data_IF_689708470734
#
_entry.id   IF_689708470734
#
_cell.length_a   1.000
_cell.length_b   1.000
_cell.length_c   1.000
_cell.angle_alpha   90.00
_cell.angle_beta   90.00
_cell.angle_gamma   90.00
#
_symmetry.space_group_name_H-M   'P 1'
#
loop_
_entity.id
_entity.type
_entity.pdbx_description
1 polymer ?
#
# COMPACT_ATOMS: atom_id res chain seq x y z
N UNK A 1 3.84 -9.57 -14.34
CA UNK A 1 2.52 -8.66 -13.28
C UNK A 1 3.12 -7.45 -12.54
N UNK A 2 4.44 -7.35 -11.97
CA UNK A 2 4.77 -6.67 -11.20
C UNK A 2 4.88 -4.96 -12.56
N UNK A 3 5.14 -5.67 -13.93
CA UNK A 3 5.26 -4.10 -14.09
C UNK A 3 3.54 -3.30 -14.92
N UNK A 4 2.63 -4.33 -15.00
CA UNK A 4 1.12 -4.07 -14.69
C UNK A 4 0.92 -3.44 -13.08
N UNK A 5 1.34 -3.99 -12.29
CA UNK A 5 0.88 -2.97 -10.89
C UNK A 5 1.68 -1.78 -10.92
N UNK A 6 3.00 -1.63 -11.23
CA UNK A 6 3.94 -0.57 -11.09
C UNK A 6 3.33 0.66 -12.36
N UNK A 7 2.74 0.33 -13.80
CA UNK A 7 1.82 0.94 -15.40
C UNK A 7 0.82 0.98 -14.30
N UNK A 8 0.10 0.44 -13.27
CA UNK A 8 -1.56 0.84 -12.89
C UNK A 8 -1.43 1.95 -11.80
N UNK A 9 -0.26 1.93 -10.77
CA UNK A 9 0.13 2.61 -9.65
C UNK A 9 0.77 3.75 -10.36
N UNK A 10 1.29 4.17 -11.65
CA UNK A 10 2.18 5.45 -12.07
C UNK A 10 0.83 5.93 -12.51
N UNK A 11 -0.41 5.39 -12.95
CA UNK A 11 -0.96 5.82 -14.05
C UNK A 11 -2.41 6.46 -13.17
N UNK A 12 -2.77 5.73 -11.76
CA UNK A 12 -3.44 6.54 -10.86
C UNK A 12 -2.58 7.66 -10.10
N UNK A 13 -1.21 7.37 -10.34
CA UNK A 13 -0.46 8.85 -9.70
C UNK A 13 -0.60 9.96 -10.24
N UNK A 14 -0.07 9.78 -11.35
CA UNK A 14 -0.44 11.13 -12.65
C UNK A 14 -1.44 11.43 -12.56
N UNK A 15 -2.85 10.35 -12.43
CA UNK A 15 -4.12 11.14 -12.67
C UNK A 15 -4.21 11.85 -11.28
N UNK A 16 -4.26 11.68 -10.37
CA UNK A 16 -4.13 12.33 -9.19
C UNK A 16 -3.80 13.45 -8.95
N UNK A 17 -1.92 13.57 -9.83
CA UNK A 17 -1.32 14.76 -9.41
C UNK A 17 -1.91 15.66 -11.06
N UNK A 18 -2.66 15.09 -11.89
CA UNK A 18 -2.85 15.94 -12.75
C UNK A 18 -4.32 16.37 -12.48
N UNK A 19 -5.19 16.00 -11.61
CA UNK A 19 -6.63 16.42 -11.29
C UNK A 19 -5.92 17.63 -9.88
N UNK A 20 -4.88 17.43 -8.92
CA UNK A 20 -4.41 18.29 -8.33
C UNK A 20 -3.90 19.67 -8.69
N UNK A 21 -3.02 19.47 -9.92
CA UNK A 21 -2.84 20.69 -10.60
C UNK A 21 -3.65 21.21 -11.64
N UNK A 22 -4.25 20.72 -12.05
CA UNK A 22 -6.01 21.28 -12.84
C UNK A 22 -6.66 21.92 -11.95
N UNK A 23 -6.95 21.42 -10.74
CA UNK A 23 -7.64 22.50 -9.97
C UNK A 23 -6.66 22.88 -9.04
N UNK A 24 -5.69 23.49 -8.76
CA UNK A 24 -4.65 24.61 -8.34
C UNK A 24 -4.98 25.59 -10.02
N UNK A 25 -4.44 24.94 -10.90
CA UNK A 25 -4.14 26.15 -11.98
C UNK A 25 -5.85 27.12 -12.42
N UNK A 26 -6.68 25.87 -12.14
CA UNK A 26 -8.15 26.67 -12.21
C UNK A 26 -8.53 27.68 -11.34
N UNK A 27 -7.93 27.11 -9.78
CA UNK A 27 -8.12 28.35 -8.70
C UNK A 27 -7.41 29.37 -8.96
N UNK A 28 -5.76 29.44 -9.65
CA UNK A 28 -5.30 30.31 -10.27
C UNK A 28 -5.41 31.62 -11.13
N UNK A 29 -6.83 31.06 -11.93
CA UNK A 29 -7.38 32.14 -13.02
C UNK A 29 -8.63 32.06 -12.69
N UNK A 30 -9.59 31.59 -12.34
CA UNK A 30 -10.61 31.95 -11.79
C UNK A 30 -10.82 32.08 -10.55
N UNK A 31 -10.46 32.91 -9.93
CA UNK A 31 -10.14 33.17 -8.40
C UNK A 31 -12.12 33.43 -7.94
N UNK A 32 -12.53 33.54 -8.56
CA UNK A 32 -14.80 33.81 -8.34
C UNK A 32 -15.13 32.04 -8.16
N UNK A 33 -14.46 31.16 -8.97
CA UNK A 33 -14.69 29.73 -8.73
C UNK A 33 -14.23 29.30 -7.35
N UNK A 34 -12.29 29.79 -7.30
CA UNK A 34 -11.66 28.92 -6.32
C UNK A 34 -11.34 29.81 -5.42
N UNK A 35 -12.73 31.14 -4.85
CA UNK A 35 -12.49 31.21 -3.30
C UNK A 35 -12.60 29.79 -2.50
N UNK A 36 -11.46 29.08 -2.01
CA UNK A 36 -11.64 28.36 -0.85
C UNK A 36 -13.21 28.69 -0.49
N UNK A 37 -14.38 27.82 -0.26
CA UNK A 37 -15.69 27.95 0.50
C UNK A 37 -15.01 27.52 2.14
N UNK A 38 -15.14 29.02 3.04
CA UNK A 38 -14.28 28.51 4.45
C UNK A 38 -15.39 27.81 4.77
N UNK A 39 -15.07 26.26 4.64
CA UNK A 39 -15.58 24.98 4.87
C UNK A 39 -15.45 25.12 6.19
N UNK A 40 -16.33 25.17 7.18
CA UNK A 40 -16.72 25.72 8.41
C UNK A 40 -15.47 24.61 9.35
N UNK A 41 -14.98 25.34 10.26
CA UNK A 41 -13.76 24.56 10.97
C UNK A 41 -13.88 23.34 11.52
N UNK A 42 -14.94 22.72 11.19
CA UNK A 42 -15.20 21.71 11.79
C UNK A 42 -14.56 20.58 10.56
N UNK A 43 -14.79 20.74 9.47
CA UNK A 43 -14.86 19.90 8.17
C UNK A 43 -13.42 19.53 8.04
N UNK A 44 -12.01 20.34 8.48
CA UNK A 44 -10.79 19.89 8.19
C UNK A 44 -10.58 18.97 9.39
N UNK A 45 -10.85 18.77 10.55
CA UNK A 45 -10.10 17.41 11.39
C UNK A 45 -10.88 16.41 10.72
N UNK A 46 -12.02 16.40 10.19
CA UNK A 46 -12.59 14.57 9.65
C UNK A 46 -11.92 15.07 8.44
N UNK A 47 -11.49 15.63 7.58
CA UNK A 47 -11.04 15.21 6.42
C UNK A 47 -9.64 14.26 6.91
N UNK A 48 -8.98 15.41 7.77
CA UNK A 48 -7.77 14.77 8.47
C UNK A 48 -7.54 12.89 8.98
N UNK A 49 -8.46 13.16 9.65
CA UNK A 49 -9.24 11.72 10.44
C UNK A 49 -9.59 10.28 9.28
N UNK A 50 -10.32 11.17 8.64
CA UNK A 50 -10.86 10.25 7.57
C UNK A 50 -9.21 9.93 6.27
N UNK A 51 -8.58 10.66 6.41
CA UNK A 51 -7.24 10.57 5.66
C UNK A 51 -6.47 9.41 6.45
N UNK A 52 -6.17 9.78 7.59
CA UNK A 52 -5.40 9.04 8.43
C UNK A 52 -5.95 7.41 8.37
N UNK A 53 -6.92 7.35 8.87
CA UNK A 53 -7.87 5.82 8.70
C UNK A 53 -7.64 5.15 7.75
N UNK A 54 -8.01 6.26 6.04
CA UNK A 54 -7.37 5.57 4.91
C UNK A 54 -6.35 5.18 4.94
N UNK A 55 -5.24 6.18 5.04
CA UNK A 55 -3.84 5.37 5.19
C UNK A 55 -3.27 4.27 6.11
N UNK A 56 -3.53 4.42 7.09
CA UNK A 56 -3.00 3.43 8.50
C UNK A 56 -4.51 2.01 8.54
N UNK A 57 -5.29 2.83 8.85
CA UNK A 57 -6.07 1.44 9.20
C UNK A 57 -6.85 0.62 7.88
N UNK A 58 -6.89 1.52 7.02
CA UNK A 58 -7.50 0.76 5.59
C UNK A 58 -6.63 -0.71 5.08
N UNK A 59 -4.91 -0.39 4.99
CA UNK A 59 -4.76 -1.70 4.66
C UNK A 59 -3.99 -2.55 5.68
N UNK A 60 -4.20 -2.23 6.88
CA UNK A 60 -4.16 -3.38 8.34
C UNK A 60 -5.44 -4.04 8.02
N UNK A 61 -7.04 -3.36 7.87
CA UNK A 61 -8.27 -3.67 8.22
C UNK A 61 -8.50 -4.94 6.80
N UNK A 62 -7.87 -4.55 5.26
CA UNK A 62 -7.68 -5.29 4.75
C UNK A 62 -7.22 -6.47 4.51
N UNK A 63 -5.96 -6.29 5.04
CA UNK A 63 -5.18 -7.23 5.36
C UNK A 63 -5.72 -8.57 6.02
N UNK A 64 -5.94 -8.00 7.28
CA UNK A 64 -6.76 -8.73 8.37
C UNK A 64 -7.97 -9.85 8.28
N UNK A 65 -8.58 -8.79 7.36
CA UNK A 65 -10.25 -9.29 6.33
C UNK A 65 -9.42 -10.46 5.53
N UNK A 66 -8.53 -10.19 4.76
CA UNK A 66 -8.18 -11.37 3.76
C UNK A 66 -7.36 -12.27 4.18
N UNK A 67 -6.90 -12.08 5.39
CA UNK A 67 -6.47 -13.48 6.34
C UNK A 67 -7.66 -14.26 7.06
N UNK A 68 -8.75 -13.76 7.45
CA UNK A 68 -10.12 -13.92 8.31
C UNK A 68 -10.82 -14.77 6.33
N UNK A 69 -11.17 -14.13 5.64
CA UNK A 69 -11.93 -14.83 4.56
C UNK A 69 -11.00 -16.27 3.77
N UNK A 70 -9.76 -15.90 3.96
CA UNK A 70 -9.02 -16.92 3.17
C UNK A 70 -8.46 -18.20 4.30
N UNK A 71 -8.87 -17.79 5.64
CA UNK A 71 -8.37 -18.71 6.74
C UNK A 71 -8.74 -20.41 6.30
N UNK A 72 -9.62 -20.84 5.50
CA UNK A 72 -10.03 -21.79 5.23
C UNK A 72 -9.66 -22.61 3.90
N UNK A 73 -9.40 -21.51 3.66
CA UNK A 73 -8.26 -22.34 2.01
C UNK A 73 -6.58 -22.77 2.35
N UNK A 74 -6.32 -23.53 1.67
CA UNK A 74 -5.10 -24.32 2.03
C UNK A 74 -4.02 -23.92 0.62
N UNK A 75 -4.25 -23.19 -0.01
CA UNK A 75 -3.74 -22.63 -1.30
C UNK A 75 -4.41 -21.01 -1.64
N UNK A 76 -3.88 -20.24 -2.17
CA UNK A 76 -4.67 -19.03 -2.57
C UNK A 76 -4.16 -18.77 -3.91
N UNK A 77 -4.47 -18.89 -4.79
CA UNK A 77 -4.33 -18.39 -6.28
C UNK A 77 -4.15 -16.89 -6.63
N UNK A 78 -2.79 -17.29 -7.40
CA UNK A 78 -2.25 -16.29 -7.66
C UNK A 78 -2.95 -15.09 -8.24
N UNK A 79 -4.30 -15.33 -9.07
CA UNK A 79 -5.09 -14.04 -9.55
C UNK A 79 -5.71 -13.38 -8.13
N UNK A 80 -6.19 -14.08 -7.48
CA UNK A 80 -6.55 -13.82 -6.11
C UNK A 80 -5.68 -12.60 -5.34
N UNK A 81 -4.66 -13.21 -5.25
CA UNK A 81 -3.49 -12.47 -4.39
C UNK A 81 -2.92 -10.78 -5.17
N UNK A 82 -3.29 -10.86 -6.70
CA UNK A 82 -3.03 -9.96 -7.22
C UNK A 82 -4.27 -8.60 -7.23
N UNK A 83 -5.13 -9.69 -7.29
CA UNK A 83 -6.88 -8.27 -6.74
C UNK A 83 -6.16 -7.72 -5.65
N UNK A 84 -5.87 -8.69 -4.39
CA UNK A 84 -5.56 -8.50 -2.96
C UNK A 84 -4.55 -7.11 -3.21
N UNK A 85 -3.52 -7.44 -3.25
CA UNK A 85 -2.53 -6.12 -3.61
C UNK A 85 -2.61 -4.93 -4.83
N UNK A 86 -3.52 -5.15 -5.17
CA UNK A 86 -4.11 -3.92 -5.85
C UNK A 86 -5.24 -3.15 -5.32
N UNK A 87 -6.26 -3.72 -4.81
CA UNK A 87 -7.00 -3.24 -3.58
C UNK A 87 -5.85 -2.34 -2.51
N UNK A 88 -4.78 -3.07 -2.14
CA UNK A 88 -4.24 -1.82 -0.92
C UNK A 88 -3.21 -1.01 -1.65
N UNK A 89 -3.11 -1.07 -2.91
CA UNK A 89 -2.92 0.28 -4.01
C UNK A 89 -3.94 1.36 -3.84
N UNK A 90 -4.76 0.85 -4.51
CA UNK A 90 -6.07 1.35 -4.33
C UNK A 90 -6.64 2.41 -3.01
N UNK A 91 -6.24 1.97 -2.05
CA UNK A 91 -6.94 2.28 -0.24
C UNK A 91 -5.25 3.46 -0.91
N UNK A 92 -4.24 3.46 -0.79
CA UNK A 92 -3.12 3.96 -0.66
C UNK A 92 -3.56 5.50 -1.51
N UNK A 93 -3.51 5.25 -2.67
CA UNK A 93 -4.16 6.22 -3.47
C UNK A 93 -5.47 6.99 -3.03
N UNK A 94 -6.44 6.43 -2.36
CA UNK A 94 -7.06 6.48 -2.36
C UNK A 94 -7.04 8.32 -1.14
N UNK A 95 -6.03 7.72 -0.16
CA UNK A 95 -5.56 8.22 1.41
C UNK A 95 -5.08 9.95 0.49
N UNK A 96 -4.04 9.29 -0.67
CA UNK A 96 -3.39 10.15 -1.48
C UNK A 96 -4.46 11.69 -2.38
N UNK A 97 -5.55 10.98 -2.97
CA UNK A 97 -6.60 11.71 -3.58
C UNK A 97 -7.47 12.63 -2.11
N UNK A 98 -7.76 12.25 -1.06
CA UNK A 98 -8.17 12.61 0.10
C UNK A 98 -7.29 14.35 0.52
N UNK A 99 -6.08 13.76 0.91
CA UNK A 99 -5.41 15.06 1.32
C UNK A 99 -4.57 16.21 -0.06
N UNK A 100 -5.14 15.89 -1.12
CA UNK A 100 -5.05 16.73 -2.27
C UNK A 100 -6.50 17.34 -2.16
N UNK A 101 -7.63 16.99 -1.82
CA UNK A 101 -8.81 17.42 -1.53
C UNK A 101 -8.62 18.56 -0.46
N UNK A 102 -7.85 17.93 0.72
CA UNK A 102 -7.61 18.77 2.00
C UNK A 102 -7.00 19.94 1.89
N UNK A 103 -6.29 19.63 1.20
CA UNK A 103 -5.39 20.37 0.24
C UNK A 103 -5.63 21.90 -0.54
N UNK A 104 -6.95 21.42 -1.35
CA UNK A 104 -7.73 22.45 -1.90
C UNK A 104 -8.52 23.12 -1.20
N UNK A 105 -9.06 22.86 -0.11
CA UNK A 105 -9.97 23.09 1.08
C UNK A 105 -9.51 24.08 1.62
N UNK A 106 -8.23 24.68 1.60
CA UNK A 106 -7.51 26.11 2.42
C UNK A 106 -7.52 25.46 3.77
N UNK A 107 -7.67 23.85 4.65
CA UNK A 107 -7.70 23.37 5.75
C UNK A 107 -6.52 24.34 6.49
N UNK A 108 -6.17 24.85 7.89
CA UNK A 108 -5.40 25.26 8.55
C UNK A 108 -3.78 24.19 8.63
N UNK A 109 -2.97 25.26 8.58
CA UNK A 109 -1.61 24.76 7.52
C UNK A 109 -0.99 23.59 8.53
N UNK A 110 -1.37 23.01 9.96
CA UNK A 110 -1.46 21.91 10.21
C UNK A 110 -1.65 20.56 10.20
N UNK A 111 -3.09 20.96 9.42
CA UNK A 111 -3.81 19.82 8.72
C UNK A 111 -3.30 19.08 7.41
N UNK A 112 -3.21 20.59 6.72
CA UNK A 112 -2.43 20.07 5.05
C UNK A 112 -1.36 19.65 5.46
N UNK A 113 -0.06 19.87 6.18
CA UNK A 113 0.79 19.17 6.01
C UNK A 113 0.98 17.95 6.75
N UNK A 114 0.32 17.60 8.23
CA UNK A 114 0.03 16.18 8.45
C UNK A 114 -0.86 15.40 7.52
N UNK A 115 -1.78 16.24 6.83
CA UNK A 115 -2.69 14.97 5.79
C UNK A 115 -1.75 14.63 4.74
N UNK A 116 -0.65 15.37 4.16
CA UNK A 116 0.13 15.39 3.07
C UNK A 116 1.31 14.38 3.57
N UNK A 117 1.89 14.39 4.82
CA UNK A 117 2.72 13.51 5.46
C UNK A 117 2.59 11.72 5.39
N UNK A 118 0.81 12.10 6.03
CA UNK A 118 0.53 10.41 5.88
C UNK A 118 0.04 10.11 4.90
N UNK A 119 -0.68 10.78 4.07
CA UNK A 119 -1.20 10.28 2.22
C UNK A 119 0.50 9.73 1.77
N UNK A 120 1.51 10.59 1.58
CA UNK A 120 2.92 10.19 0.92
C UNK A 120 3.50 8.48 1.88
N UNK A 121 3.61 8.61 3.52
CA UNK A 121 3.61 7.99 3.99
C UNK A 121 2.78 6.55 3.51
N UNK A 122 1.41 6.64 3.26
CA UNK A 122 0.70 5.44 2.56
C UNK A 122 1.01 5.26 1.32
N UNK A 123 1.66 6.17 0.66
CA UNK A 123 1.72 5.56 -0.95
C UNK A 123 3.16 5.07 -0.85
N UNK A 124 3.89 5.62 0.20
CA UNK A 124 5.45 4.76 0.26
C UNK A 124 5.01 3.11 0.64
N UNK A 125 4.20 3.10 1.54
CA UNK A 125 4.28 1.93 2.04
C UNK A 125 3.06 0.80 1.00
N UNK A 126 2.15 1.46 0.19
CA UNK A 126 1.67 0.82 -0.89
C UNK A 126 2.85 0.38 -2.10
N UNK A 127 3.93 0.87 -2.40
CA UNK A 127 4.40 0.67 -3.40
C UNK A 127 4.83 -1.07 -3.58
N UNK A 128 4.62 -1.34 -4.44
CA UNK A 128 5.02 -2.68 -5.13
C UNK A 128 6.17 -3.49 -5.09
N UNK A 129 6.74 -3.20 -4.45
CA UNK A 129 8.43 -3.84 -4.39
C UNK A 129 8.81 -4.95 -4.62
N UNK A 130 9.67 -5.92 -5.64
CA UNK A 130 9.70 -7.57 -5.92
C UNK A 130 9.88 -8.44 -4.28
N UNK A 131 10.82 -7.35 -3.41
CA UNK A 131 11.02 -8.12 -2.69
C UNK A 131 10.26 -8.35 -1.22
N UNK A 132 8.97 -7.17 -1.06
CA UNK A 132 7.84 -7.17 -0.58
C UNK A 132 6.73 -8.23 -0.68
N UNK A 133 6.02 -8.23 -2.47
CA UNK A 133 5.77 -9.23 -3.21
C UNK A 133 6.14 -10.69 -3.04
N UNK A 134 7.34 -10.86 -2.81
CA UNK A 134 7.94 -12.59 -2.56
C UNK A 134 7.62 -13.10 -1.56
N UNK A 135 7.94 -11.68 -0.22
CA UNK A 135 7.10 -12.21 1.02
C UNK A 135 6.00 -12.38 1.39
N UNK A 136 5.09 -11.81 0.55
CA UNK A 136 3.49 -11.64 1.18
C UNK A 136 3.38 -13.13 0.29
N UNK A 137 3.83 -13.40 -0.56
CA UNK A 137 3.66 -14.64 -1.20
C UNK A 137 4.02 -15.81 -0.80
N UNK A 138 4.92 -15.58 0.32
CA UNK A 138 5.64 -16.94 1.30
C UNK A 138 4.99 -16.64 2.04
N UNK A 139 3.85 -15.82 2.95
CA UNK A 139 3.52 -15.51 3.87
C UNK A 139 2.29 -16.48 3.89
N UNK A 140 1.44 -15.81 2.74
CA UNK A 140 -0.07 -16.36 1.97
C UNK A 140 0.23 -17.71 1.41
N UNK A 141 1.38 -18.60 1.50
CA UNK A 141 1.61 -19.90 0.81
C UNK A 141 0.41 -19.65 -0.78
N UNK A 142 0.85 -18.68 -1.61
CA UNK A 142 0.50 -18.80 -2.74
C UNK A 142 0.67 -19.92 -3.37
N UNK A 143 0.13 -20.62 -4.52
CA UNK A 143 0.78 -21.75 -5.41
C UNK A 143 1.82 -21.01 -6.01
N UNK A 144 3.23 -21.56 -6.02
CA UNK A 144 4.06 -21.59 -6.37
C UNK A 144 3.63 -22.03 -8.11
N UNK A 145 3.66 -21.43 -8.98
CA UNK A 145 4.03 -21.31 -10.23
C UNK A 145 4.87 -22.19 -10.04
N UNK A 146 4.14 -23.74 -11.09
CA UNK A 146 4.81 -24.98 -11.03
C UNK A 146 6.63 -24.78 -11.50
N UNK A 147 7.02 -23.98 -11.80
CA UNK A 147 8.49 -23.51 -12.95
C UNK A 147 9.63 -23.34 -12.23
N UNK A 148 9.90 -23.51 -10.82
CA UNK A 148 10.99 -23.67 -10.35
C UNK A 148 10.87 -24.08 -8.48
N UNK A 149 10.55 -25.46 -8.17
CA UNK A 149 10.59 -25.93 -6.54
C UNK A 149 12.06 -25.09 -5.82
N UNK A 150 11.91 -24.36 -5.27
CA UNK A 150 13.17 -23.81 -3.76
C UNK A 150 13.79 -25.18 -3.39
N UNK A 151 14.60 -25.33 -4.32
CA UNK A 151 15.88 -26.21 -3.51
C UNK A 151 16.24 -25.38 -2.10
N UNK A 152 15.59 -25.80 -1.40
CA UNK A 152 16.32 -25.75 0.40
C UNK A 152 17.25 -26.41 0.50
N UNK A 153 18.85 -25.67 0.31
CA UNK A 153 19.89 -25.68 0.59
C UNK A 153 19.69 -25.48 1.95
N UNK A 154 19.45 -26.49 2.62
CA UNK A 154 19.70 -26.67 4.35
C UNK A 154 21.26 -26.81 4.50
N UNK A 155 22.57 -25.97 4.52
CA UNK A 155 23.40 -25.97 4.63
C UNK A 155 23.72 -27.11 5.80
N UNK A 156 23.52 -28.10 5.96
CA UNK A 156 24.14 -29.14 6.81
C UNK A 156 25.54 -29.08 6.98
N UNK A 157 25.80 -28.41 8.11
CA UNK A 157 27.42 -27.96 8.33
C UNK A 157 27.90 -29.63 8.50
N UNK A 158 29.04 -30.11 7.46
CA UNK A 158 29.75 -31.30 7.93
C UNK A 158 30.22 -31.46 9.06
N UNK A 159 30.38 -30.58 9.84
CA UNK A 159 31.22 -30.96 11.09
C UNK A 159 30.90 -31.25 12.41
N UNK A 160 29.26 -31.67 12.19
CA UNK A 160 28.77 -32.52 13.47
C UNK A 160 28.66 -33.96 12.87
N UNK A 161 29.39 -34.64 12.38
CA UNK A 161 28.97 -36.19 11.92
C UNK A 161 30.50 -36.68 12.33
N UNK A 162 31.75 -36.29 12.59
CA UNK A 162 32.82 -36.36 13.32
C UNK A 162 33.08 -37.00 14.65
N UNK A 163 32.11 -36.50 15.81
CA UNK A 163 32.33 -36.19 16.86
C UNK A 163 31.66 -37.45 17.70
N UNK A 164 30.70 -38.07 16.95
CA UNK A 164 29.84 -39.09 17.40
C UNK A 164 30.58 -40.59 16.90
N UNK A 165 31.63 -40.72 15.97
CA UNK A 165 32.31 -41.94 15.90
C UNK A 165 33.20 -42.22 16.52
N UNK A 166 34.33 -41.43 17.22
CA UNK A 166 35.00 -41.89 18.29
C UNK A 166 34.87 -41.65 19.69
N UNK A 167 33.48 -41.63 20.14
CA UNK A 167 33.47 -42.55 21.19
C UNK A 167 32.50 -43.42 21.59
N UNK A 168 33.15 -44.61 20.59
CA UNK A 168 32.20 -45.83 20.72
C UNK A 168 33.42 -46.85 20.60
N UNK A 169 34.61 -46.43 20.87
CA UNK A 169 35.91 -47.43 20.69
C UNK A 169 36.45 -47.36 22.19
#
# INVERSE_FOLDING_TARGET
MELQLKRIYLRWLTAVALVWSGGRVLQHVMPGLGAPPHVSVSSGPALFILTAVCALAGPILYRTLFAYHKRACVQISTTAFIRFERDLILIGMAALALAMVADMLAVTSFYRSGTLLIALYAAYCGFPSQKRLTLDRRLYRVAADHRKPPTLVVHRNPAVRQTRASKAR
#
